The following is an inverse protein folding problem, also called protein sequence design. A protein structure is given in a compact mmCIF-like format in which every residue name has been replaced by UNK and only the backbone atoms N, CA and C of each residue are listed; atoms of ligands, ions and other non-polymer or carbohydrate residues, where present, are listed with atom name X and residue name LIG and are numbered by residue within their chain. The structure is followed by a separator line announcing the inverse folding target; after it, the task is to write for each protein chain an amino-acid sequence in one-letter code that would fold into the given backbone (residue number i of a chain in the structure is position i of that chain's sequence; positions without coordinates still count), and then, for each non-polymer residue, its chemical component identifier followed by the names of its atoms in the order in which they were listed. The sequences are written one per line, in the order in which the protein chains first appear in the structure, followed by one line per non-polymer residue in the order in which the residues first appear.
data_IF_643293653552
#
_entry.id   IF_643293653552
#
_cell.length_a   1.000
_cell.length_b   1.000
_cell.length_c   1.000
_cell.angle_alpha   90.00
_cell.angle_beta   90.00
_cell.angle_gamma   90.00
#
_symmetry.space_group_name_H-M   'P 1'
#
loop_
_entity.id
_entity.type
_entity.pdbx_description
1 polymer ?
#
# COMPACT_ATOMS: atom_id res chain seq x y z
N UNK A 1 1.34 8.78 -36.28
CA UNK A 1 0.85 7.78 -35.38
C UNK A 1 1.63 6.91 -34.73
N UNK A 2 2.71 6.28 -35.35
CA UNK A 2 3.93 5.60 -34.74
C UNK A 2 4.83 5.95 -33.71
N UNK A 3 4.92 7.24 -33.71
CA UNK A 3 5.96 8.57 -32.57
C UNK A 3 5.06 8.23 -31.25
N UNK A 4 3.85 8.63 -31.34
CA UNK A 4 2.99 8.80 -30.33
C UNK A 4 2.27 7.04 -29.30
N UNK A 5 2.74 6.09 -29.88
CA UNK A 5 2.68 4.62 -29.69
C UNK A 5 3.99 4.53 -28.87
N UNK A 6 4.84 4.84 -29.15
CA UNK A 6 6.01 4.79 -28.49
C UNK A 6 6.04 5.66 -27.26
N UNK A 7 6.14 6.45 -27.17
CA UNK A 7 6.22 7.55 -26.31
C UNK A 7 4.75 6.96 -25.69
N UNK A 8 3.63 6.52 -25.84
CA UNK A 8 2.85 5.28 -24.50
C UNK A 8 3.34 5.16 -24.17
N UNK A 9 3.87 3.85 -24.72
CA UNK A 9 4.03 2.58 -24.43
C UNK A 9 5.41 2.76 -23.66
N UNK A 10 6.13 4.01 -23.58
CA UNK A 10 7.14 4.13 -22.67
C UNK A 10 6.65 4.54 -21.82
N UNK A 11 5.85 5.57 -21.33
CA UNK A 11 5.32 6.00 -20.24
C UNK A 11 4.59 5.00 -19.15
N UNK A 12 3.62 3.99 -20.17
CA UNK A 12 3.10 2.92 -19.27
C UNK A 12 4.17 1.72 -18.45
N UNK A 13 5.55 1.52 -19.18
CA UNK A 13 6.69 0.73 -18.94
C UNK A 13 6.57 1.57 -17.58
N UNK A 14 7.26 2.85 -17.65
CA UNK A 14 7.46 3.94 -16.40
C UNK A 14 6.60 3.84 -15.08
N UNK A 15 5.37 3.60 -15.43
CA UNK A 15 4.48 3.84 -14.83
C UNK A 15 3.60 2.53 -14.21
N UNK A 16 4.24 1.18 -14.93
CA UNK A 16 4.38 0.10 -14.84
C UNK A 16 5.60 -0.81 -13.69
N UNK A 17 6.36 0.25 -14.06
CA UNK A 17 7.91 0.67 -12.81
C UNK A 17 7.61 1.41 -11.60
N UNK A 18 6.40 1.87 -11.47
CA UNK A 18 6.02 2.07 -9.83
C UNK A 18 5.73 0.69 -8.94
N UNK A 19 6.67 0.85 -8.32
CA UNK A 19 6.78 -0.58 -7.39
C UNK A 19 5.01 -0.99 -6.93
N UNK A 20 4.20 -2.34 -7.72
CA UNK A 20 2.84 -2.43 -7.07
C UNK A 20 3.33 -2.18 -5.83
N UNK A 21 2.30 -1.38 -5.08
CA UNK A 21 2.21 -1.35 -3.77
C UNK A 21 1.80 -2.25 -2.90
N UNK A 22 2.26 -3.50 -3.41
CA UNK A 22 2.83 -4.78 -1.74
C UNK A 22 3.47 -4.00 -0.96
N UNK A 23 2.70 -3.67 -0.37
CA UNK A 23 3.49 -3.75 1.02
C UNK A 23 4.54 -4.48 1.34
N UNK A 24 6.11 -3.85 2.29
CA UNK A 24 6.85 -4.84 2.52
C UNK A 24 6.36 -5.59 3.62
N UNK A 25 6.29 -6.92 3.10
CA UNK A 25 5.90 -8.09 3.93
C UNK A 25 6.64 -8.21 5.10
N UNK A 26 6.12 -7.51 6.37
CA UNK A 26 7.11 -7.83 7.67
C UNK A 26 7.08 -6.37 8.41
N UNK A 27 6.22 -5.41 8.27
CA UNK A 27 6.22 -4.19 9.36
C UNK A 27 4.78 -4.04 9.97
N UNK A 28 3.58 -4.29 9.19
CA UNK A 28 2.06 -4.08 9.55
C UNK A 28 1.76 -5.01 9.19
N UNK A 29 1.41 -5.68 10.21
CA UNK A 29 0.43 -6.60 9.90
C UNK A 29 -1.03 -6.39 9.38
N UNK A 30 -1.08 -5.32 8.71
CA UNK A 30 -2.69 -4.52 8.59
C UNK A 30 -2.43 -3.36 6.90
N UNK A 31 -2.95 -2.31 7.62
CA UNK A 31 -2.51 -0.94 6.41
C UNK A 31 -2.30 -0.17 7.31
N UNK A 32 -1.28 0.87 6.65
CA UNK A 32 -1.12 2.45 6.93
C UNK A 32 -2.42 3.36 6.57
N UNK A 33 -2.61 3.81 7.80
CA UNK A 33 -3.62 5.24 7.83
C UNK A 33 -3.60 6.30 8.99
N UNK A 34 -3.51 7.69 8.78
CA UNK A 34 -3.97 8.45 9.58
C UNK A 34 -4.77 8.50 10.67
N UNK A 35 -5.56 7.47 10.89
CA UNK A 35 -6.57 7.20 11.76
C UNK A 35 -7.45 5.56 11.28
N UNK A 36 -7.31 4.83 12.51
CA UNK A 36 -7.76 3.54 12.75
C UNK A 36 -9.56 3.42 12.71
N UNK A 37 -10.04 2.42 12.20
CA UNK A 37 -11.52 2.48 12.71
C UNK A 37 -11.31 1.92 14.01
N UNK A 38 -12.77 2.51 15.14
CA UNK A 38 -12.52 2.13 16.20
C UNK A 38 -12.16 0.54 16.85
N UNK A 39 -12.90 -0.18 15.56
CA UNK A 39 -12.52 -1.92 16.05
C UNK A 39 -11.08 -2.09 15.77
N UNK A 40 -10.25 -1.56 15.22
CA UNK A 40 -9.09 -2.15 14.67
C UNK A 40 -7.64 -1.60 15.98
N UNK A 41 -7.08 -2.77 15.96
CA UNK A 41 -5.97 -2.17 16.98
C UNK A 41 -5.04 -1.36 16.20
N UNK A 42 -4.62 -0.40 16.56
CA UNK A 42 -3.82 0.84 15.90
C UNK A 42 -2.04 0.79 16.99
N UNK A 43 -1.10 0.52 15.98
CA UNK A 43 0.35 0.25 16.55
C UNK A 43 1.21 1.15 15.56
N UNK A 44 2.02 1.91 16.78
CA UNK A 44 3.32 2.38 16.17
C UNK A 44 4.26 2.12 14.73
N UNK A 45 4.34 2.08 13.99
CA UNK A 45 5.22 1.30 12.62
C UNK A 45 5.84 2.57 12.14
N UNK A 46 7.44 2.32 12.72
CA UNK A 46 8.62 3.45 11.46
C UNK A 46 8.54 2.58 9.85
N UNK A 47 7.27 1.92 9.51
CA UNK A 47 7.48 1.79 7.68
C UNK A 47 5.97 2.75 7.34
N UNK A 48 5.53 3.21 8.81
CA UNK A 48 4.05 3.90 8.44
C UNK A 48 4.50 5.67 8.49
N UNK A 49 5.81 5.98 9.13
CA UNK A 49 6.43 6.92 8.98
C UNK A 49 5.77 7.73 10.05
N UNK A 50 4.58 8.98 9.60
CA UNK A 50 3.69 9.32 10.17
C UNK A 50 2.15 8.64 10.14
N UNK A 51 1.61 7.86 9.81
CA UNK A 51 0.80 7.28 9.55
C UNK A 51 0.87 6.16 10.84
N UNK A 52 -0.39 5.64 11.14
CA UNK A 52 -0.40 4.39 12.50
C UNK A 52 -0.33 3.12 11.26
N UNK A 53 -0.32 2.02 11.98
CA UNK A 53 -0.40 0.74 11.43
C UNK A 53 -1.44 0.25 12.38
N UNK A 54 -2.95 0.40 11.15
CA UNK A 54 -4.31 0.27 11.49
C UNK A 54 -4.39 -1.33 11.18
N UNK A 55 -4.30 -2.71 12.02
CA UNK A 55 -4.17 -4.34 12.24
C UNK A 55 -6.14 -4.20 11.97
N UNK A 56 -6.54 -4.70 11.54
CA UNK A 56 -7.61 -5.44 11.87
C UNK A 56 -7.84 -6.72 12.79
N UNK A 57 -8.70 -6.09 13.44
CA UNK A 57 -9.04 -7.74 14.50
C UNK A 57 -9.20 -8.84 13.76
N UNK A 58 -8.53 -10.07 14.00
CA UNK A 58 -8.51 -11.09 13.48
C UNK A 58 -9.98 -11.95 13.23
N UNK A 59 -10.16 -11.61 11.89
CA UNK A 59 -11.95 -12.05 11.46
C UNK A 59 -11.85 -13.41 12.13
N UNK A 60 -12.06 -14.00 13.06
CA UNK A 60 -12.64 -14.75 13.92
C UNK A 60 -13.55 -15.70 12.47
N UNK A 61 -12.91 -16.15 11.41
CA UNK A 61 -13.06 -17.19 10.69
C UNK A 61 -13.89 -18.15 10.77
N UNK A 62 -14.84 -18.89 11.08
CA UNK A 62 -15.26 -20.14 11.50
C UNK A 62 -14.42 -21.42 11.40
#
# INVERSE_FOLDING_TARGET
MRVLCVVFAVLLLFSLATPGQGQPKGFCDGYCAHACAETEEWSFSPYCEELHCCIPAPKKGK
#
